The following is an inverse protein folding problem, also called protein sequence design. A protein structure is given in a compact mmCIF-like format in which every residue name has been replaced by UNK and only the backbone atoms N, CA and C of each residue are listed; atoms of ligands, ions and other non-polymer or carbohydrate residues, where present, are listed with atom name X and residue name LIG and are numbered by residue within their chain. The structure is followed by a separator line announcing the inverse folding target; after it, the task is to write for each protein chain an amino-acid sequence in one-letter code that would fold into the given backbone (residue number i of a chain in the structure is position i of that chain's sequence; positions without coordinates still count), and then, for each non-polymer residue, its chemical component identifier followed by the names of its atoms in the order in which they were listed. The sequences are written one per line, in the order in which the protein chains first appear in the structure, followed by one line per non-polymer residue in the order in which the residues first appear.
data_IF_728836882168
#
_entry.id   IF_728836882168
#
_cell.length_a   1.000
_cell.length_b   1.000
_cell.length_c   1.000
_cell.angle_alpha   90.00
_cell.angle_beta   90.00
_cell.angle_gamma   90.00
#
_symmetry.space_group_name_H-M   'P 1'
#
loop_
_entity.id
_entity.type
_entity.pdbx_description
1 polymer ?
#
# COMPACT_ATOMS: atom_id res chain seq x y z
N UNK A 1 -3.12 13.92 23.77
CA UNK A 1 -2.75 12.92 22.93
C UNK A 1 -1.75 11.81 23.39
N UNK A 2 -2.93 10.37 23.33
CA UNK A 2 -1.85 9.35 23.82
C UNK A 2 -0.44 9.39 22.65
N UNK A 3 0.76 8.65 23.48
CA UNK A 3 1.86 8.37 22.41
C UNK A 3 1.30 7.21 21.68
N UNK A 4 2.42 6.61 20.53
CA UNK A 4 2.79 5.87 19.45
C UNK A 4 2.71 4.60 20.54
N UNK A 5 1.90 3.37 20.21
CA UNK A 5 1.21 2.35 20.43
C UNK A 5 2.50 1.63 20.82
N UNK A 6 2.75 0.13 21.60
CA UNK A 6 3.89 -0.73 21.51
C UNK A 6 4.52 -1.23 20.42
N UNK A 7 3.38 -1.56 19.46
CA UNK A 7 3.25 -2.19 17.76
C UNK A 7 3.63 -1.42 17.10
N UNK A 8 3.51 0.01 17.05
CA UNK A 8 3.85 0.92 16.58
C UNK A 8 5.07 1.05 16.70
N UNK A 9 5.86 1.07 18.28
CA UNK A 9 7.08 1.58 18.34
C UNK A 9 8.06 0.34 17.47
N UNK A 10 7.35 -0.87 17.57
CA UNK A 10 8.38 -2.04 17.59
C UNK A 10 8.21 -1.92 15.69
N UNK A 11 7.23 -1.34 15.10
CA UNK A 11 7.17 -1.43 13.83
C UNK A 11 8.43 -0.24 13.34
N UNK A 12 8.64 0.70 14.12
CA UNK A 12 9.40 2.12 14.04
C UNK A 12 10.50 1.12 13.71
N UNK A 13 11.40 0.34 14.94
CA UNK A 13 12.24 -0.25 15.05
C UNK A 13 13.03 -0.76 14.22
N UNK A 14 12.19 -1.22 13.82
CA UNK A 14 12.43 -2.34 12.59
C UNK A 14 13.19 -1.75 11.47
N UNK A 15 12.21 -0.73 11.34
CA UNK A 15 12.83 0.06 9.97
C UNK A 15 14.04 1.33 10.43
N UNK A 16 14.65 1.11 11.56
CA UNK A 16 15.26 1.82 12.10
C UNK A 16 17.23 1.93 11.27
N UNK A 17 17.50 0.78 10.99
CA UNK A 17 18.88 0.33 10.57
C UNK A 17 18.54 0.61 8.59
N UNK A 18 17.24 0.91 7.89
CA UNK A 18 17.12 0.84 7.32
C UNK A 18 18.14 2.60 7.00
N UNK A 19 19.33 2.24 5.94
CA UNK A 19 20.36 4.09 5.85
C UNK A 19 20.64 3.63 4.54
N UNK A 20 19.76 4.10 3.62
CA UNK A 20 20.66 3.87 2.34
C UNK A 20 21.38 4.74 2.06
N UNK A 21 22.43 4.46 0.63
CA UNK A 21 23.31 5.05 0.19
C UNK A 21 22.36 6.49 -0.57
N UNK A 22 22.46 7.29 -0.22
CA UNK A 22 21.73 8.67 -1.09
C UNK A 22 21.79 8.41 -2.25
N UNK A 23 23.07 8.13 -3.00
CA UNK A 23 23.43 7.85 -4.34
C UNK A 23 23.03 6.55 -4.91
N UNK A 24 22.06 5.61 -4.72
CA UNK A 24 21.38 4.71 -4.95
C UNK A 24 20.01 5.07 -4.76
N UNK A 25 19.50 5.98 -4.76
CA UNK A 25 18.31 6.67 -4.62
C UNK A 25 17.56 6.10 -6.12
N UNK A 26 16.37 5.33 -5.83
CA UNK A 26 15.44 4.98 -7.17
C UNK A 26 14.45 5.75 -7.09
N UNK A 27 14.16 6.30 -7.83
CA UNK A 27 12.82 7.50 -8.14
C UNK A 27 12.05 6.56 -8.41
N UNK A 28 11.97 5.99 -9.43
CA UNK A 28 10.92 5.24 -10.24
C UNK A 28 10.80 3.68 -8.83
N UNK A 29 11.41 3.33 -7.94
CA UNK A 29 10.93 2.38 -6.80
C UNK A 29 10.06 3.07 -5.64
N UNK A 30 8.79 1.91 -5.50
CA UNK A 30 7.97 2.37 -4.21
C UNK A 30 8.33 0.99 -3.23
N UNK A 31 8.52 1.55 -2.14
CA UNK A 31 8.60 0.33 -0.90
C UNK A 31 7.79 0.70 -0.25
N UNK A 32 6.90 -0.47 -0.32
CA UNK A 32 5.40 -0.49 0.11
C UNK A 32 5.83 -1.58 1.99
N UNK A 33 5.41 -0.68 2.61
CA UNK A 33 6.25 -1.23 4.50
C UNK A 33 5.21 -0.98 5.34
N UNK A 34 5.54 -1.52 6.31
CA UNK A 34 4.39 -1.10 7.78
C UNK A 34 3.25 -2.46 7.84
N UNK A 35 3.33 -3.42 6.86
CA UNK A 35 2.48 -5.10 7.32
C UNK A 35 3.40 -5.82 7.37
N UNK A 36 3.14 -7.08 8.02
CA UNK A 36 3.43 -8.41 7.76
C UNK A 36 2.93 -9.50 6.76
N UNK A 37 2.83 -8.67 6.17
CA UNK A 37 2.01 -9.84 5.16
C UNK A 37 2.38 -8.81 3.66
N UNK A 38 2.67 -9.24 2.80
CA UNK A 38 2.54 -8.97 1.21
C UNK A 38 1.43 -8.74 0.80
N UNK A 39 1.05 -7.54 0.25
CA UNK A 39 0.01 -8.00 -1.18
C UNK A 39 0.08 -8.71 -2.11
N UNK A 40 -1.33 -8.96 -2.26
CA UNK A 40 -1.63 -10.45 -2.90
C UNK A 40 -0.96 -10.05 -4.28
N UNK A 41 -0.98 -10.84 -4.99
CA UNK A 41 -0.29 -10.53 -6.66
C UNK A 41 -1.20 -9.96 -6.96
N UNK A 42 -2.84 -10.53 -7.03
CA UNK A 42 -4.08 -9.63 -7.39
C UNK A 42 -4.31 -8.23 -7.41
N UNK A 43 -3.40 -7.84 -6.51
CA UNK A 43 -3.83 -6.64 -5.54
C UNK A 43 -3.70 -5.53 -6.55
N UNK A 44 -4.73 -4.60 -6.68
CA UNK A 44 -4.93 -3.81 -7.83
C UNK A 44 -4.11 -2.72 -8.02
N UNK A 45 -3.65 -2.38 -6.90
CA UNK A 45 -2.51 -1.45 -6.37
C UNK A 45 -1.03 -1.56 -7.31
N UNK A 46 -0.77 -2.90 -7.09
CA UNK A 46 0.57 -3.13 -7.74
C UNK A 46 0.22 -3.01 -9.10
N UNK A 47 -0.39 -3.30 -9.47
CA UNK A 47 -1.18 -3.44 -10.94
C UNK A 47 -1.17 -1.89 -11.09
N UNK A 48 -1.65 -0.90 -10.91
CA UNK A 48 -2.08 0.47 -11.04
C UNK A 48 -0.44 1.23 -11.30
N UNK A 49 0.26 0.78 -10.02
CA UNK A 49 1.77 0.92 -10.01
C UNK A 49 2.43 0.93 -11.08
N UNK A 50 2.87 -0.38 -11.56
CA UNK A 50 3.20 -1.08 -12.73
C UNK A 50 2.95 -0.13 -14.34
N UNK A 51 1.70 0.27 -14.35
CA UNK A 51 0.63 1.25 -15.65
C UNK A 51 1.59 2.73 -15.16
N UNK A 52 1.76 2.90 -13.90
CA UNK A 52 2.84 4.66 -13.93
C UNK A 52 4.13 4.19 -14.01
N UNK A 53 4.86 3.10 -13.91
CA UNK A 53 5.82 2.74 -14.52
C UNK A 53 6.99 2.90 -13.35
N UNK A 54 6.20 2.54 -12.26
CA UNK A 54 7.20 2.55 -10.94
C UNK A 54 7.27 0.91 -10.91
N UNK A 55 8.69 0.36 -10.37
CA UNK A 55 8.94 -0.76 -9.55
C UNK A 55 8.62 -0.80 -7.85
N UNK A 56 8.12 -1.78 -7.46
CA UNK A 56 7.19 -2.26 -6.25
C UNK A 56 7.92 -3.29 -5.45
N UNK A 57 8.69 -3.00 -4.29
CA UNK A 57 9.14 -3.79 -3.43
C UNK A 57 8.52 -3.56 -1.77
N UNK A 58 7.98 -4.57 -1.56
CA UNK A 58 7.58 -5.21 -0.25
C UNK A 58 8.69 -6.08 1.02
N UNK A 59 8.69 -5.72 2.28
CA UNK A 59 9.36 -6.70 2.72
C UNK A 59 9.83 -8.04 2.90
N UNK A 60 8.82 -8.52 2.30
CA UNK A 60 8.42 -9.82 2.42
C UNK A 60 8.57 -10.88 0.82
N UNK A 61 9.17 -9.49 0.45
CA UNK A 61 10.05 -9.88 -1.14
C UNK A 61 11.91 -10.46 -0.59
N UNK A 62 12.45 -10.10 0.57
CA UNK A 62 13.58 -9.53 0.87
C UNK A 62 14.12 -11.28 1.53
N UNK A 63 15.04 -11.63 1.34
CA UNK A 63 15.75 -12.93 1.19
C UNK A 63 17.06 -13.06 2.40
N UNK A 64 17.55 -11.53 1.77
CA UNK A 64 18.81 -11.04 2.46
C UNK A 64 18.72 -9.99 3.71
N UNK A 65 19.77 -9.91 3.53
CA UNK A 65 20.16 -8.51 5.02
C UNK A 65 20.78 -7.32 3.36
N UNK A 66 20.93 -7.55 2.22
CA UNK A 66 20.97 -6.60 1.61
C UNK A 66 19.98 -5.94 0.43
N UNK A 67 19.09 -6.51 0.42
CA UNK A 67 17.52 -6.74 0.04
C UNK A 67 17.28 -6.14 0.89
N UNK A 68 16.95 -6.59 2.03
CA UNK A 68 16.27 -5.37 3.13
C UNK A 68 16.90 -3.93 2.80
N UNK A 69 17.77 -3.56 3.18
CA UNK A 69 18.97 -2.32 3.10
C UNK A 69 18.39 -2.11 1.43
N UNK A 70 17.80 -2.47 0.80
CA UNK A 70 17.70 -2.02 -0.35
C UNK A 70 16.51 -1.36 -0.85
N UNK A 71 15.65 -1.77 0.58
CA UNK A 71 14.25 -0.91 0.54
C UNK A 71 14.25 0.37 0.90
N UNK A 72 15.35 0.77 1.70
CA UNK A 72 15.56 2.02 1.55
C UNK A 72 15.79 3.09 0.49
N UNK A 73 16.28 2.42 -0.83
CA UNK A 73 16.64 3.27 -1.77
C UNK A 73 15.58 3.71 -2.33
N UNK A 74 14.31 3.48 -2.32
CA UNK A 74 13.16 3.94 -2.82
C UNK A 74 12.94 5.58 -2.58
N UNK A 75 12.44 5.91 -4.28
CA UNK A 75 11.75 7.27 -3.79
C UNK A 75 10.96 7.98 -2.87
N UNK A 76 9.80 7.25 -2.84
CA UNK A 76 8.16 6.65 -1.88
C UNK A 76 8.53 5.78 -1.46
N UNK A 77 7.82 6.11 0.12
CA UNK A 77 6.94 5.31 1.11
C UNK A 77 5.74 5.17 1.16
N UNK A 78 5.04 3.82 0.59
CA UNK A 78 4.04 3.40 0.83
C UNK A 78 3.67 2.68 2.40
N UNK A 79 2.34 2.95 2.93
CA UNK A 79 1.76 2.01 3.99
C UNK A 79 0.06 2.27 3.68
N UNK A 80 0.15 0.78 3.53
CA UNK A 80 -1.51 0.52 3.71
C UNK A 80 -2.29 0.51 4.87
N UNK A 81 -1.57 -0.26 6.48
CA UNK A 81 -1.44 -0.41 7.38
C UNK A 81 -1.59 0.43 8.53
N UNK A 82 -2.45 0.42 9.01
CA UNK A 82 -2.54 1.57 10.44
C UNK A 82 -1.44 1.12 11.37
N UNK A 83 -1.23 0.29 11.77
CA UNK A 83 -0.02 0.02 12.84
C UNK A 83 0.99 0.56 12.25
N UNK A 84 1.70 0.11 10.51
CA UNK A 84 2.52 0.68 10.02
C UNK A 84 2.72 2.23 10.14
N UNK A 85 1.80 2.67 9.72
CA UNK A 85 1.54 4.30 9.27
C UNK A 85 2.70 4.99 10.40
N UNK A 86 2.84 5.23 11.81
CA UNK A 86 3.94 5.91 12.39
C UNK A 86 5.13 5.55 12.17
N UNK A 87 5.94 4.03 12.00
CA UNK A 87 6.93 3.65 11.54
C UNK A 87 7.21 3.81 10.46
N UNK A 88 6.47 4.08 8.97
CA UNK A 88 6.96 4.69 7.72
C UNK A 88 7.43 6.15 7.77
N UNK A 89 6.32 6.80 7.88
CA UNK A 89 6.04 8.37 8.14
C UNK A 89 7.57 8.45 8.98
N UNK A 90 8.00 8.22 9.98
CA UNK A 90 9.10 8.58 10.87
C UNK A 90 9.90 7.88 9.78
N UNK A 91 10.07 6.95 8.91
CA UNK A 91 11.18 6.39 7.99
C UNK A 91 11.65 7.43 7.09
N UNK A 92 10.30 7.87 6.63
CA UNK A 92 10.24 8.68 5.48
C UNK A 92 10.73 9.91 5.57
N UNK A 93 10.83 10.72 6.79
CA UNK A 93 10.97 12.07 7.03
C UNK A 93 12.75 12.05 7.58
N UNK A 94 12.74 10.75 8.25
CA UNK A 94 14.54 10.34 8.40
C UNK A 94 15.47 10.81 6.92
N UNK A 95 14.64 9.64 6.07
CA UNK A 95 15.51 9.74 4.87
C UNK A 95 15.30 11.00 3.81
N UNK A 96 14.05 11.65 4.14
CA UNK A 96 13.50 12.43 3.28
C UNK A 96 13.07 12.32 1.77
N UNK A 97 12.16 11.04 2.12
CA UNK A 97 11.54 10.36 1.19
C UNK A 97 10.17 11.26 0.86
N UNK A 98 9.12 10.83 0.29
CA UNK A 98 7.98 10.72 -0.03
C UNK A 98 7.24 10.02 0.38
N UNK A 99 6.49 10.84 1.51
CA UNK A 99 5.34 9.15 2.03
C UNK A 99 3.87 9.07 2.23
N UNK A 100 3.10 8.08 1.44
CA UNK A 100 1.69 7.82 1.22
C UNK A 100 1.39 6.43 1.91
N UNK A 101 0.04 7.39 2.57
CA UNK A 101 -0.51 6.69 3.01
C UNK A 101 -1.77 6.52 2.52
N UNK A 102 -1.95 5.20 1.96
CA UNK A 102 -3.41 4.66 1.38
C UNK A 102 -4.32 3.80 2.72
N UNK A 103 -4.99 3.51 3.08
CA UNK A 103 -5.70 3.12 3.98
C UNK A 103 -6.42 2.00 2.91
N UNK A 104 -6.93 0.65 3.57
CA UNK A 104 -7.26 -0.42 3.04
C UNK A 104 -8.49 0.47 3.34
N UNK A 105 -9.77 0.28 1.90
CA UNK A 105 -11.11 0.38 2.19
C UNK A 105 -11.88 -0.16 1.18
N UNK A 106 -13.10 -0.47 1.42
CA UNK A 106 -14.04 -1.22 0.52
C UNK A 106 -15.27 -0.21 0.08
N UNK A 107 -15.18 1.22 0.32
CA UNK A 107 -16.17 2.02 -0.78
C UNK A 107 -15.34 2.51 -1.78
N UNK A 108 -15.90 2.64 -2.52
CA UNK A 108 -15.58 2.68 -3.94
C UNK A 108 -14.62 4.13 -4.46
N UNK A 109 -15.56 5.20 -3.30
CA UNK A 109 -15.36 6.88 -3.57
C UNK A 109 -14.01 7.00 -2.73
N UNK A 110 -14.08 6.17 -1.99
CA UNK A 110 -13.01 6.47 -0.81
C UNK A 110 -11.23 6.27 -1.41
N UNK A 111 -11.66 4.52 -2.33
CA UNK A 111 -10.64 4.00 -3.26
C UNK A 111 -10.27 4.85 -4.32
N UNK A 112 -11.24 5.72 -4.86
CA UNK A 112 -10.87 6.45 -5.95
C UNK A 112 -10.29 7.54 -5.71
N UNK A 113 -10.80 8.30 -4.67
CA UNK A 113 -9.68 9.41 -3.88
C UNK A 113 -8.24 9.45 -3.46
N UNK A 114 -8.16 7.85 -2.68
CA UNK A 114 -7.06 7.87 -2.86
C UNK A 114 -6.12 7.29 -3.52
N UNK A 115 -6.24 6.99 -5.04
CA UNK A 115 -5.66 5.99 -5.92
C UNK A 115 -5.16 7.67 -6.99
N UNK A 116 -6.35 8.49 -7.07
CA UNK A 116 -6.33 9.73 -7.58
C UNK A 116 -5.38 10.47 -6.64
N UNK A 117 -5.33 10.65 -5.30
CA UNK A 117 -3.89 11.04 -4.59
C UNK A 117 -2.52 10.34 -4.98
N UNK A 118 -2.58 9.12 -4.97
CA UNK A 118 -1.35 8.29 -5.33
C UNK A 118 -0.92 8.63 -6.99
N UNK A 119 -1.67 9.01 -8.15
CA UNK A 119 -1.62 9.42 -9.03
C UNK A 119 -0.92 10.58 -9.23
N UNK A 120 -1.52 11.90 -8.95
CA UNK A 120 -0.82 13.25 -8.43
C UNK A 120 0.44 13.15 -7.62
N UNK A 121 0.49 12.12 -6.67
CA UNK A 121 1.71 12.40 -6.09
C UNK A 121 2.79 11.43 -6.51
N UNK A 122 2.83 10.76 -7.47
CA UNK A 122 3.43 9.98 -8.22
C UNK A 122 3.89 11.22 -9.74
N UNK A 123 3.11 12.00 -9.99
CA UNK A 123 3.55 12.97 -11.21
C UNK A 123 3.21 12.00 -12.74
N UNK A 124 2.29 11.31 -12.81
CA UNK A 124 1.70 10.69 -13.58
C UNK A 124 1.02 11.03 -14.17
N UNK A 125 1.09 11.93 -15.59
CA UNK A 125 -0.03 11.94 -16.61
C UNK A 125 -0.99 11.53 -17.05
N UNK A 126 -1.76 12.01 -17.06
CA UNK A 126 -3.25 10.89 -18.09
C UNK A 126 -4.47 10.15 -16.94
N UNK A 127 -5.07 11.70 -16.40
CA UNK A 127 -5.83 11.17 -15.70
C UNK A 127 -6.98 9.96 -16.29
N UNK A 128 -7.20 10.75 -17.37
CA UNK A 128 -8.14 9.13 -18.54
C UNK A 128 -7.52 7.71 -18.17
N UNK A 129 -6.35 7.47 -18.25
CA UNK A 129 -6.01 6.30 -18.18
C UNK A 129 -6.97 5.55 -16.71
N UNK A 130 -6.13 6.40 -15.91
CA UNK A 130 -6.92 5.93 -13.86
C UNK A 130 -8.25 6.02 -14.54
N UNK A 131 -9.04 6.36 -14.46
CA UNK A 131 -10.47 6.73 -14.42
C UNK A 131 -11.52 5.27 -15.26
N UNK A 132 -10.46 4.88 -16.51
CA UNK A 132 -10.93 4.08 -17.29
C UNK A 132 -10.57 2.69 -16.64
N UNK A 133 -9.10 2.40 -16.06
CA UNK A 133 -9.09 1.39 -15.02
C UNK A 133 -9.82 1.23 -14.02
N UNK A 134 -10.16 2.69 -13.25
CA UNK A 134 -11.02 2.21 -11.97
C UNK A 134 -12.48 1.78 -12.69
N UNK A 135 -13.09 2.37 -13.68
CA UNK A 135 -14.21 1.72 -14.04
C UNK A 135 -14.35 0.45 -14.54
N UNK A 136 -13.07 -0.10 -15.27
CA UNK A 136 -13.45 -1.35 -15.12
C UNK A 136 -12.83 -2.32 -13.90
N UNK A 137 -12.23 -2.07 -12.83
CA UNK A 137 -12.13 -2.51 -11.70
C UNK A 137 -13.62 -2.80 -10.83
N UNK A 138 -14.07 -1.85 -11.00
CA UNK A 138 -15.47 -1.57 -10.23
C UNK A 138 -16.37 -2.35 -10.92
N UNK A 139 -16.36 -2.68 -12.03
CA UNK A 139 -17.41 -3.37 -12.68
C UNK A 139 -17.20 -4.68 -12.45
N UNK A 140 -15.83 -5.44 -12.30
CA UNK A 140 -15.29 -6.64 -12.13
C UNK A 140 -15.80 -6.83 -10.86
N UNK A 141 -15.60 -6.13 -9.74
CA UNK A 141 -15.88 -6.79 -8.15
C UNK A 141 -16.78 -6.44 -8.28
N UNK A 142 -18.31 -5.82 -8.83
CA UNK A 142 -19.60 -5.76 -8.73
C UNK A 142 -19.76 -7.03 -9.46
N UNK A 143 -19.51 -7.68 -10.85
CA UNK A 143 -19.62 -8.87 -10.96
C UNK A 143 -19.52 -10.01 -9.99
N UNK A 144 -18.58 -9.67 -9.50
CA UNK A 144 -18.11 -11.35 -8.27
C UNK A 144 -18.64 -10.77 -7.25
N UNK A 145 -18.93 -9.41 -7.27
CA UNK A 145 -20.22 -9.46 -5.80
C UNK A 145 -21.93 -9.98 -5.90
N UNK A 146 -21.98 -9.90 -7.34
CA UNK A 146 -23.42 -10.37 -7.46
C UNK A 146 -23.93 -11.31 -7.73
N UNK A 147 -22.29 -12.45 -8.71
CA UNK A 147 -22.02 -13.98 -8.10
C UNK A 147 -22.16 -14.09 -7.22
N UNK A 148 -21.08 -13.94 -6.14
CA UNK A 148 -20.94 -14.32 -4.64
C UNK A 148 -22.36 -14.37 -4.04
N UNK A 149 -23.40 -13.26 -4.16
CA UNK A 149 -24.78 -12.90 -3.64
C UNK A 149 -25.66 -14.08 -4.17
N UNK A 150 -25.86 -14.56 -5.30
CA UNK A 150 -26.27 -15.85 -5.60
C UNK A 150 -26.21 -16.76 -4.97
N UNK A 151 -24.65 -17.54 -4.96
CA UNK A 151 -24.43 -18.40 -4.11
C UNK A 151 -24.60 -18.41 -2.79
N UNK A 152 -24.92 -17.27 -1.83
CA UNK A 152 -24.77 -17.50 -0.67
C UNK A 152 -25.99 -16.89 -0.20
N UNK A 153 -27.02 -16.24 -1.49
CA UNK A 153 -28.69 -16.27 -1.13
C UNK A 153 -28.74 -15.64 0.72
N UNK A 154 -29.56 -15.87 1.16
CA UNK A 154 -30.11 -15.98 2.85
C UNK A 154 -29.21 -16.45 3.40
N UNK A 155 -27.77 -17.53 3.43
CA UNK A 155 -27.30 -17.85 4.14
C UNK A 155 -26.59 -17.10 5.16
N UNK A 156 -26.32 -17.24 6.60
CA UNK A 156 -25.67 -16.52 7.86
C UNK A 156 -24.19 -16.27 7.24
N UNK A 157 -23.71 -15.31 7.14
CA UNK A 157 -22.61 -14.76 7.03
C UNK A 157 -21.57 -14.40 8.42
N UNK A 158 -20.66 -14.91 8.23
CA UNK A 158 -19.65 -14.32 9.90
C UNK A 158 -18.65 -13.81 9.20
N UNK A 159 -18.17 -12.88 9.61
CA UNK A 159 -16.70 -12.15 8.85
C UNK A 159 -16.06 -11.97 10.33
N UNK A 160 -14.82 -12.23 10.38
CA UNK A 160 -13.57 -12.11 10.92
C UNK A 160 -12.82 -10.93 11.15
N UNK A 161 -13.36 -10.66 11.68
CA UNK A 161 -12.71 -8.42 11.75
C UNK A 161 -11.41 -8.45 12.14
N UNK A 162 -10.73 -9.63 12.60
CA UNK A 162 -9.39 -9.69 13.02
C UNK A 162 -7.77 -8.82 12.25
N UNK A 163 -8.25 -9.80 11.14
CA UNK A 163 -7.40 -9.71 10.01
C UNK A 163 -7.94 -8.31 8.79
N UNK A 164 -9.19 -8.37 9.04
CA UNK A 164 -9.50 -7.32 7.87
C UNK A 164 -9.85 -5.59 8.47
N UNK A 165 -9.46 -4.75 7.89
CA UNK A 165 -9.47 -3.42 8.15
C UNK A 165 -11.12 -2.85 7.91
N UNK A 166 -11.50 -2.04 9.63
CA UNK A 166 -12.97 -1.96 9.68
C UNK A 166 -13.51 -1.58 8.50
N UNK A 167 -14.87 -1.68 7.63
CA UNK A 167 -15.40 -1.17 6.81
C UNK A 167 -15.41 0.33 7.41
#
# INVERSE_FOLDING_TARGET
KHGPTPDQKLRKAMYEPLNPDRNKMDTKQISILGSDFALDLSCDLKELLAIAGYKVRELQDCSTWEEYEELGNAGTFLCCYPSGKYGIETLAERLRRAFLYLPLSFDYEEIRSEEETLWNSLGVEGKQILSEWMEKKIALCEEALNHAKQIIGNAPITIDYTFHPRP
#
